data_IF_835646523419
#
_entry.id   IF_835646523419
#
_cell.length_a   1.000
_cell.length_b   1.000
_cell.length_c   1.000
_cell.angle_alpha   90.00
_cell.angle_beta   90.00
_cell.angle_gamma   90.00
#
_symmetry.space_group_name_H-M   'P 1'
#
loop_
_entity.id
_entity.type
_entity.pdbx_description
1 polymer ?
#
# COMPACT_ATOMS: atom_id res chain seq x y z
N UNK A 1 30.58 -19.62 0.36
CA UNK A 1 30.01 -17.94 0.70
C UNK A 1 30.15 -17.28 1.87
N UNK A 2 31.04 -16.08 1.58
CA UNK A 2 32.05 -15.69 2.30
C UNK A 2 30.66 -14.50 3.43
N UNK A 3 30.45 -15.14 4.85
CA UNK A 3 29.85 -14.52 5.87
C UNK A 3 29.82 -13.37 5.95
N UNK A 4 30.86 -12.53 5.57
CA UNK A 4 30.64 -10.76 5.48
C UNK A 4 29.59 -10.31 4.43
N UNK A 5 29.46 -10.79 3.34
CA UNK A 5 28.63 -10.42 2.36
C UNK A 5 27.13 -10.50 2.62
N UNK A 6 26.63 -11.62 3.47
CA UNK A 6 25.61 -12.03 3.88
C UNK A 6 25.30 -10.97 5.45
N UNK A 7 26.48 -10.00 6.14
CA UNK A 7 26.21 -9.42 6.65
C UNK A 7 26.22 -7.63 6.43
N UNK A 8 26.43 -7.31 5.74
CA UNK A 8 26.56 -6.23 5.16
C UNK A 8 25.76 -6.22 4.10
N UNK A 9 24.75 -7.08 3.52
CA UNK A 9 23.38 -7.11 2.99
C UNK A 9 22.32 -7.14 4.38
N UNK A 10 22.41 -7.53 5.70
CA UNK A 10 21.57 -7.17 6.71
C UNK A 10 21.30 -5.84 6.42
N UNK A 11 22.89 -5.21 6.65
CA UNK A 11 22.90 -3.74 7.40
C UNK A 11 22.09 -2.76 6.43
N UNK A 12 22.75 -2.97 4.83
CA UNK A 12 22.20 -2.47 3.79
C UNK A 12 20.45 -2.30 3.96
N UNK A 13 20.19 -3.76 4.04
CA UNK A 13 18.32 -3.74 4.27
C UNK A 13 18.11 -3.15 5.19
N UNK A 14 18.69 -3.24 6.29
CA UNK A 14 18.08 -2.33 7.96
C UNK A 14 17.80 -0.73 7.67
N UNK A 15 19.02 -0.69 6.86
CA UNK A 15 19.14 1.03 6.79
C UNK A 15 17.87 1.25 6.00
N UNK A 16 17.75 0.47 5.09
CA UNK A 16 16.38 0.71 3.73
C UNK A 16 15.27 0.91 4.30
N UNK A 17 15.13 -0.39 5.06
CA UNK A 17 13.82 -0.25 6.55
C UNK A 17 13.51 0.72 6.95
N UNK A 18 14.65 1.42 7.68
CA UNK A 18 14.51 2.19 8.75
C UNK A 18 14.54 3.40 7.66
N UNK A 19 15.00 3.77 6.85
CA UNK A 19 14.19 5.04 5.78
C UNK A 19 13.11 4.93 5.55
N UNK A 20 12.64 3.76 5.36
CA UNK A 20 10.97 3.45 4.17
C UNK A 20 9.74 3.68 5.86
N UNK A 21 10.38 3.23 7.37
CA UNK A 21 9.80 3.42 8.06
C UNK A 21 9.71 5.40 8.25
N UNK A 22 10.58 5.79 8.72
CA UNK A 22 10.76 7.14 8.72
C UNK A 22 9.81 7.97 7.15
N UNK A 23 10.08 7.40 6.05
CA UNK A 23 9.30 7.85 5.53
C UNK A 23 7.71 7.88 5.31
N UNK A 24 7.20 6.74 6.03
CA UNK A 24 6.09 6.91 6.08
C UNK A 24 5.65 7.60 7.52
N UNK A 25 6.50 7.61 7.87
CA UNK A 25 6.01 9.27 9.32
C UNK A 25 6.10 10.33 8.65
N UNK A 26 6.90 10.79 7.83
CA UNK A 26 6.52 12.19 7.21
C UNK A 26 5.57 12.16 6.53
N UNK A 27 4.86 10.80 5.90
CA UNK A 27 3.82 10.55 5.20
C UNK A 27 2.21 11.12 5.76
N UNK A 28 2.43 10.58 6.93
CA UNK A 28 1.62 10.33 7.87
C UNK A 28 1.50 12.04 8.64
N UNK A 29 2.57 13.10 8.82
CA UNK A 29 2.61 14.05 9.12
C UNK A 29 2.29 15.16 7.69
N UNK A 30 2.16 15.10 6.96
CA UNK A 30 2.04 15.52 5.68
C UNK A 30 0.34 15.19 5.61
N UNK A 31 0.08 14.22 5.59
CA UNK A 31 -1.61 13.98 5.66
C UNK A 31 -2.56 14.73 6.56
N UNK A 32 -2.12 14.69 7.85
CA UNK A 32 -2.37 15.62 8.99
C UNK A 32 -2.62 16.98 8.79
N UNK A 33 -0.71 17.30 8.27
CA UNK A 33 -1.24 18.72 7.50
C UNK A 33 -1.95 19.10 6.54
N UNK A 34 -2.41 18.37 5.23
CA UNK A 34 -3.45 18.68 4.58
C UNK A 34 -4.51 18.30 5.17
N UNK A 35 -5.17 17.28 5.87
CA UNK A 35 -6.67 17.69 6.59
C UNK A 35 -6.38 18.63 7.51
N UNK A 36 -5.34 19.43 8.10
CA UNK A 36 -5.92 20.94 9.15
C UNK A 36 -6.11 21.76 8.34
N UNK A 37 -5.66 21.63 6.84
CA UNK A 37 -6.14 22.79 5.96
C UNK A 37 -7.26 22.61 5.31
N UNK A 38 -8.18 21.41 5.36
CA UNK A 38 -9.26 21.41 4.95
C UNK A 38 -10.24 22.36 5.75
N UNK A 39 -9.67 22.13 6.95
CA UNK A 39 -10.52 22.85 8.25
C UNK A 39 -11.60 24.11 8.10
N UNK A 40 -10.88 25.38 7.70
CA UNK A 40 -10.94 26.72 7.14
C UNK A 40 -12.15 26.13 5.77
N UNK A 41 -11.93 25.16 5.43
CA UNK A 41 -13.38 25.42 3.86
C UNK A 41 -14.76 25.22 4.79
N UNK A 42 -14.37 23.42 5.46
CA UNK A 42 -15.21 22.93 6.16
C UNK A 42 -16.15 24.50 6.98
N UNK A 43 -15.64 25.03 7.96
CA UNK A 43 -15.96 26.10 8.76
C UNK A 43 -16.74 27.36 7.35
N UNK A 44 -15.90 27.75 6.53
CA UNK A 44 -16.83 28.61 5.57
C UNK A 44 -17.90 28.18 5.25
N UNK A 45 -18.22 26.78 4.60
CA UNK A 45 -18.72 25.94 3.88
C UNK A 45 -19.98 26.36 5.28
N UNK A 46 -20.03 25.89 6.12
CA UNK A 46 -20.97 25.56 7.57
C UNK A 46 -21.30 27.27 8.11
N UNK A 47 -20.67 28.54 7.54
CA UNK A 47 -21.07 29.55 7.57
C UNK A 47 -21.83 30.14 6.45
N UNK A 48 -21.41 30.01 5.58
CA UNK A 48 -21.87 30.99 4.44
C UNK A 48 -22.13 29.87 3.26
N UNK A 49 -23.50 29.41 3.11
CA UNK A 49 -24.17 28.45 2.24
C UNK A 49 -23.51 29.03 0.69
N UNK A 50 -22.73 28.38 0.22
CA UNK A 50 -22.21 28.68 -1.47
C UNK A 50 -21.22 27.95 -1.66
N UNK A 51 -21.55 27.29 -2.64
CA UNK A 51 -20.25 26.24 -3.76
C UNK A 51 -19.51 25.79 -3.41
N UNK A 52 -19.06 25.34 -2.59
CA UNK A 52 -17.60 24.56 -2.62
C UNK A 52 -17.44 23.34 -2.28
N UNK A 53 -18.27 22.08 -2.43
CA UNK A 53 -18.55 20.97 -2.06
C UNK A 53 -17.27 20.12 -2.55
N UNK A 54 -16.86 20.23 -3.81
CA UNK A 54 -16.04 19.74 -4.02
C UNK A 54 -13.90 19.92 -3.73
N UNK A 55 -13.94 21.38 -3.49
CA UNK A 55 -12.55 21.80 -3.09
C UNK A 55 -12.47 20.41 -1.45
N UNK A 56 -13.49 20.94 -0.85
CA UNK A 56 -13.87 20.33 0.31
C UNK A 56 -13.19 18.65 0.56
N UNK A 57 -14.42 18.24 -0.65
CA UNK A 57 -14.17 16.62 -0.58
C UNK A 57 -12.84 16.10 -1.29
N UNK A 58 -12.24 17.04 -1.79
CA UNK A 58 -10.18 16.84 -2.24
C UNK A 58 -9.22 16.81 -1.00
N UNK A 59 -9.54 17.96 -0.58
CA UNK A 59 -8.39 17.63 0.63
C UNK A 59 -8.54 16.62 1.49
N UNK A 60 -9.60 16.13 1.75
CA UNK A 60 -9.95 14.64 2.61
C UNK A 60 -9.34 13.96 1.85
N UNK A 61 -9.84 13.37 0.68
CA UNK A 61 -9.54 12.13 -0.04
C UNK A 61 -8.02 12.75 -0.25
N UNK A 62 -7.17 13.53 -0.47
CA UNK A 62 -5.81 13.85 -0.67
C UNK A 62 -5.34 13.18 0.53
N UNK A 63 -5.80 13.75 2.10
CA UNK A 63 -5.34 13.11 3.09
C UNK A 63 -5.49 11.57 3.55
N UNK A 64 -6.77 11.11 2.92
CA UNK A 64 -7.02 9.57 3.22
C UNK A 64 -5.65 8.80 2.16
N UNK A 65 -5.25 9.20 1.12
CA UNK A 65 -4.53 9.07 -0.20
C UNK A 65 -3.30 8.89 0.59
N UNK A 66 -2.64 10.29 1.51
CA UNK A 66 -1.37 9.94 2.41
C UNK A 66 -1.63 9.41 3.23
N UNK A 67 -2.64 8.81 3.97
CA UNK A 67 -2.35 8.28 5.15
C UNK A 67 -2.39 6.59 4.26
N UNK A 68 -2.97 6.06 3.31
CA UNK A 68 -2.95 4.89 2.79
C UNK A 68 -1.51 4.87 2.08
N UNK A 69 -0.38 5.31 1.50
CA UNK A 69 0.91 5.23 0.88
C UNK A 69 1.41 5.30 2.53
N UNK A 70 1.40 5.95 3.45
CA UNK A 70 2.54 6.11 4.88
C UNK A 70 1.95 4.14 4.96
N UNK A 71 0.64 3.77 5.34
CA UNK A 71 0.28 2.46 6.12
C UNK A 71 1.20 1.63 5.15
N UNK A 72 0.88 1.57 3.77
CA UNK A 72 1.73 0.69 2.75
C UNK A 72 3.54 0.47 2.86
N UNK A 73 3.92 1.81 3.16
CA UNK A 73 5.73 2.06 3.32
C UNK A 73 5.95 1.42 4.60
N UNK A 74 4.93 1.67 5.31
CA UNK A 74 4.58 1.46 6.87
C UNK A 74 5.17 -0.48 7.44
N UNK A 75 4.15 -1.12 6.60
CA UNK A 75 4.22 -2.20 6.80
C UNK A 75 5.26 -2.82 6.00
N UNK A 76 5.71 -2.18 4.74
CA UNK A 76 6.54 -2.53 3.91
C UNK A 76 8.38 -2.38 4.87
N UNK A 77 8.33 -1.37 5.53
CA UNK A 77 9.72 -1.37 6.39
C UNK A 77 9.71 -2.25 7.04
N UNK A 78 8.80 -2.49 8.13
CA UNK A 78 8.59 -3.51 9.13
C UNK A 78 8.58 -4.69 8.37
N UNK A 79 8.50 -5.19 7.10
CA UNK A 79 8.44 -6.31 7.02
C UNK A 79 9.38 -7.13 6.32
N UNK A 80 10.32 -5.81 5.71
CA UNK A 80 11.87 -5.97 5.44
C UNK A 80 13.01 -5.98 6.57
N UNK A 81 12.11 -5.46 7.33
CA UNK A 81 13.03 -5.34 8.66
C UNK A 81 13.26 -6.65 9.45
N UNK A 82 11.82 -7.49 9.58
CA UNK A 82 11.79 -9.03 10.19
C UNK A 82 12.40 -9.88 9.01
N UNK A 83 12.02 -9.68 7.88
CA UNK A 83 12.68 -10.78 7.18
C UNK A 83 14.53 -11.27 6.48
N UNK A 84 15.08 -9.93 7.16
CA UNK A 84 16.49 -9.55 7.07
C UNK A 84 17.16 -9.45 8.28
N UNK A 85 16.56 -8.77 9.27
CA UNK A 85 17.19 -8.11 10.24
C UNK A 85 16.83 -9.46 11.89
N UNK A 86 15.47 -9.86 11.49
CA UNK A 86 14.93 -10.14 13.18
C UNK A 86 14.38 -11.52 12.60
N UNK A 87 14.86 -12.57 12.32
CA UNK A 87 14.88 -14.20 11.61
C UNK A 87 14.73 -14.93 12.79
N UNK A 88 15.07 -14.66 14.68
CA UNK A 88 15.44 -15.08 15.06
C UNK A 88 13.88 -15.29 16.19
N UNK A 89 13.16 -14.60 15.62
CA UNK A 89 11.71 -14.24 16.04
C UNK A 89 11.85 -13.83 17.55
N UNK A 90 12.65 -13.09 17.58
CA UNK A 90 12.57 -12.49 19.43
C UNK A 90 11.84 -11.62 19.89
N UNK A 91 10.60 -11.12 18.93
CA UNK A 91 10.11 -10.03 18.90
C UNK A 91 8.85 -10.42 19.26
N UNK A 92 7.82 -10.51 19.91
CA UNK A 92 6.44 -10.69 19.61
C UNK A 92 6.06 -10.05 18.84
N UNK A 93 5.27 -10.58 17.43
CA UNK A 93 4.60 -9.33 16.79
C UNK A 93 3.46 -10.44 16.68
N UNK A 94 1.74 -9.07 16.45
CA UNK A 94 0.75 -9.81 16.09
C UNK A 94 0.47 -10.80 15.08
N UNK A 95 -0.09 -11.51 15.17
CA UNK A 95 -0.63 -12.35 13.90
C UNK A 95 -0.65 -11.60 12.54
N UNK A 96 -1.36 -10.51 12.60
CA UNK A 96 -1.24 -9.90 11.24
C UNK A 96 -0.07 -9.22 10.58
N UNK A 97 1.26 -9.08 11.53
CA UNK A 97 2.16 -8.51 11.43
C UNK A 97 3.40 -9.24 11.35
N UNK A 98 3.13 -10.64 11.42
CA UNK A 98 4.48 -11.58 11.77
C UNK A 98 4.26 -12.41 9.90
N UNK A 99 5.86 -11.63 9.39
CA UNK A 99 6.15 -12.07 8.40
C UNK A 99 7.49 -13.16 7.95
N UNK A 100 6.93 -14.23 7.74
CA UNK A 100 7.85 -16.03 8.03
C UNK A 100 9.04 -15.60 6.66
N UNK A 101 8.32 -15.86 5.60
CA UNK A 101 9.22 -15.49 4.53
C UNK A 101 8.80 -14.47 3.52
N UNK A 102 9.69 -14.50 2.19
CA UNK A 102 9.83 -13.14 1.06
C UNK A 102 8.13 -13.52 0.44
N UNK A 103 7.68 -14.51 0.61
CA UNK A 103 6.36 -14.19 0.05
C UNK A 103 4.99 -14.25 0.94
N UNK A 104 5.27 -14.08 1.72
CA UNK A 104 4.09 -13.52 2.86
C UNK A 104 3.82 -11.69 2.90
N UNK A 105 5.67 -11.62 2.96
CA UNK A 105 5.48 -9.90 2.36
C UNK A 105 5.12 -9.85 1.28
N UNK A 106 5.16 -10.34 0.03
CA UNK A 106 4.43 -9.92 -1.30
C UNK A 106 2.99 -10.45 -1.58
N UNK A 107 2.44 -11.36 -0.48
CA UNK A 107 1.04 -11.13 -0.24
C UNK A 107 0.24 -10.08 0.31
N UNK A 108 0.77 -9.36 1.21
CA UNK A 108 1.24 -8.21 2.45
C UNK A 108 0.81 -7.13 1.23
N UNK A 109 1.87 -7.01 0.56
CA UNK A 109 2.11 -6.15 -0.41
C UNK A 109 1.29 -5.76 -1.60
N UNK A 110 0.63 -7.24 -1.85
CA UNK A 110 -0.57 -7.04 -2.97
C UNK A 110 -1.60 -6.02 -2.33
N UNK A 111 -1.92 -7.08 -0.83
CA UNK A 111 -3.11 -6.75 -0.64
C UNK A 111 -3.04 -5.16 -0.46
N UNK A 112 -1.91 -4.63 0.18
CA UNK A 112 -2.08 -2.86 0.28
C UNK A 112 -2.26 -2.67 -1.02
N UNK A 113 -1.09 -2.72 -1.77
CA UNK A 113 -1.73 -2.26 -3.48
C UNK A 113 -2.67 -2.09 -4.47
N UNK A 114 -3.53 -3.33 -4.16
CA UNK A 114 -5.23 -3.36 -4.44
C UNK A 114 -5.96 -2.10 -3.20
N UNK A 115 -5.68 -1.87 -2.19
CA UNK A 115 -6.84 -0.99 -1.47
C UNK A 115 -6.12 0.58 -1.66
N UNK A 116 -5.00 0.64 -2.05
CA UNK A 116 -4.25 2.31 -3.00
C UNK A 116 -5.38 2.01 -3.95
N UNK A 117 -5.36 1.19 -5.01
CA UNK A 117 -6.08 1.26 -6.52
C UNK A 117 -6.96 1.69 -6.43
N UNK A 118 -8.51 1.03 -4.89
CA UNK A 118 -9.14 1.31 -5.10
C UNK A 118 -9.58 2.55 -4.55
N UNK A 119 -9.10 3.16 -3.69
CA UNK A 119 -9.02 4.88 -3.61
C UNK A 119 -8.69 5.29 -4.38
N UNK A 120 -7.85 5.36 -4.95
CA UNK A 120 -7.68 6.49 -6.36
C UNK A 120 -8.70 6.16 -6.97
N UNK A 121 -9.24 5.18 -7.28
CA UNK A 121 -10.35 5.11 -8.47
C UNK A 121 -11.30 5.74 -7.79
N UNK A 122 -11.52 5.49 -6.25
CA UNK A 122 -12.89 6.05 -5.35
C UNK A 122 -12.51 7.86 -5.50
N UNK A 123 -11.37 8.19 -5.15
CA UNK A 123 -10.93 9.68 -5.79
C UNK A 123 -11.15 10.14 -6.79
N UNK A 124 -11.50 9.64 -7.97
CA UNK A 124 -11.24 10.45 -8.68
C UNK A 124 -13.24 10.79 -9.10
N UNK A 125 -13.50 9.01 -9.07
CA UNK A 125 -15.15 9.43 -8.88
C UNK A 125 -15.66 10.58 -8.34
N UNK A 126 -15.14 10.90 -6.72
CA UNK A 126 -15.62 11.80 -6.37
C UNK A 126 -15.71 13.33 -6.91
N UNK A 127 -13.88 13.21 -7.37
CA UNK A 127 -13.58 14.57 -7.84
C UNK A 127 -14.61 14.55 -9.62
N UNK A 128 -15.95 14.39 -9.79
CA UNK A 128 -16.43 14.32 -11.19
C UNK A 128 -16.32 15.31 -11.93
N UNK A 129 -15.72 15.90 -12.66
CA UNK A 129 -16.02 17.12 -13.78
C UNK A 129 -17.14 16.33 -14.87
N UNK A 130 -16.37 15.50 -15.29
CA UNK A 130 -16.48 14.78 -16.60
C UNK A 130 -16.92 13.35 -16.45
N UNK A 131 -18.31 12.83 -17.00
CA UNK A 131 -18.51 11.34 -17.45
C UNK A 131 -18.05 10.38 -17.98
N UNK A 132 -17.45 11.20 -18.85
CA UNK A 132 -16.70 9.89 -20.14
C UNK A 132 -15.03 9.97 -19.64
N UNK A 133 -14.33 11.30 -18.95
CA UNK A 133 -12.80 11.03 -18.15
C UNK A 133 -12.72 9.88 -17.62
N UNK A 134 -13.76 9.82 -16.40
CA UNK A 134 -14.24 9.08 -15.32
C UNK A 134 -14.43 7.59 -16.08
N UNK A 135 -15.42 7.25 -17.41
CA UNK A 135 -14.99 5.75 -17.68
C UNK A 135 -13.95 5.29 -18.18
N UNK A 136 -13.27 6.25 -19.07
CA UNK A 136 -11.89 5.99 -19.68
C UNK A 136 -10.80 6.07 -18.31
N UNK A 137 -11.06 6.38 -17.44
CA UNK A 137 -10.02 6.16 -16.46
C UNK A 137 -10.22 4.80 -15.12
N UNK A 138 -11.47 4.33 -15.50
CA UNK A 138 -12.54 3.14 -14.63
C UNK A 138 -11.82 2.40 -15.58
N UNK A 139 -12.04 2.03 -17.32
CA UNK A 139 -11.76 0.99 -17.96
C UNK A 139 -10.12 0.93 -17.82
N UNK A 140 -9.18 1.95 -17.89
CA UNK A 140 -7.89 1.88 -17.97
C UNK A 140 -7.36 0.80 -16.99
N UNK A 141 -8.04 1.16 -15.61
CA UNK A 141 -7.51 0.56 -14.37
C UNK A 141 -8.45 -0.98 -14.20
N UNK A 142 -9.82 -0.87 -14.98
CA UNK A 142 -9.94 -2.51 -15.05
C UNK A 142 -9.33 -3.14 -16.34
N UNK A 143 -8.81 -2.65 -16.79
CA UNK A 143 -7.39 -3.76 -18.01
C UNK A 143 -6.26 -3.76 -16.94
N UNK A 144 -5.70 -2.82 -16.50
CA UNK A 144 -4.54 -3.27 -15.68
C UNK A 144 -4.86 -4.46 -14.79
N UNK A 145 -5.69 -4.13 -13.66
CA UNK A 145 -6.20 -5.36 -12.97
C UNK A 145 -6.47 -6.44 -13.45
N UNK A 146 -7.38 -6.59 -14.88
CA UNK A 146 -7.27 -7.89 -15.52
C UNK A 146 -5.98 -8.33 -15.67
N UNK A 147 -4.99 -7.62 -16.43
CA UNK A 147 -4.06 -7.87 -17.13
C UNK A 147 -2.83 -8.66 -15.63
N UNK A 148 -3.09 -8.58 -14.78
CA UNK A 148 -2.95 -8.30 -13.35
C UNK A 148 -3.00 -9.95 -13.10
N UNK A 149 -3.98 -9.84 -12.74
CA UNK A 149 -5.07 -11.35 -12.55
C UNK A 149 -4.64 -12.71 -13.57
N UNK A 150 -4.54 -12.14 -14.98
CA UNK A 150 -4.52 -12.85 -15.86
C UNK A 150 -2.85 -13.20 -15.50
N UNK A 151 -2.13 -12.59 -15.83
CA UNK A 151 -0.46 -12.60 -14.97
C UNK A 151 -0.49 -13.50 -13.69
N UNK A 152 -1.05 -13.44 -12.68
CA UNK A 152 -1.55 -14.08 -11.17
C UNK A 152 -1.55 -15.14 -11.90
N UNK A 153 -2.71 -15.23 -11.96
CA UNK A 153 -3.45 -16.74 -12.56
C UNK A 153 -2.45 -17.78 -13.47
N UNK A 154 -1.76 -17.22 -14.42
CA UNK A 154 -0.81 -18.14 -15.23
C UNK A 154 0.40 -18.75 -15.06
N UNK A 155 1.01 -17.23 -13.54
CA UNK A 155 1.96 -17.73 -12.75
C UNK A 155 2.17 -18.28 -11.50
N UNK A 156 1.02 -18.11 -10.57
CA UNK A 156 0.72 -18.54 -9.65
C UNK A 156 0.17 -19.69 -9.64
N UNK A 157 -0.58 -20.09 -10.68
CA UNK A 157 -1.83 -21.30 -10.87
C UNK A 157 -0.75 -21.98 -11.06
N UNK A 158 0.66 -22.03 -11.70
CA UNK A 158 1.58 -23.07 -11.75
C UNK A 158 2.20 -23.72 -10.78
N UNK A 159 2.68 -22.76 -9.91
CA UNK A 159 3.33 -23.55 -8.70
C UNK A 159 1.95 -23.85 -7.37
N UNK A 160 0.55 -23.61 -7.03
CA UNK A 160 0.09 -24.27 -6.70
C UNK A 160 -0.33 -25.66 -7.40
N UNK A 161 -0.60 -25.84 -8.62
CA UNK A 161 -0.48 -27.20 -9.10
C UNK A 161 1.11 -27.95 -9.21
N UNK A 162 1.92 -27.41 -8.94
CA UNK A 162 3.24 -28.52 -8.69
C UNK A 162 3.27 -29.21 -7.33
N UNK A 163 2.63 -28.08 -6.30
CA UNK A 163 2.80 -28.28 -4.82
C UNK A 163 1.92 -29.44 -4.91
N UNK A 164 0.59 -29.37 -4.94
CA UNK A 164 -0.36 -30.61 -4.83
C UNK A 164 0.10 -31.74 -5.73
N UNK A 165 0.76 -31.92 -6.72
CA UNK A 165 1.10 -32.98 -7.44
C UNK A 165 2.15 -33.49 -6.29
N UNK A 166 2.98 -33.07 -5.64
CA UNK A 166 4.48 -33.57 -5.04
C UNK A 166 3.67 -34.35 -3.49
N UNK A 167 2.68 -33.23 -2.77
CA UNK A 167 1.83 -33.85 -2.19
C UNK A 167 1.12 -35.02 -2.10
N UNK A 168 0.82 -35.44 -3.36
CA UNK A 168 -0.39 -36.97 -3.47
C UNK A 168 0.92 -37.81 -4.25
N UNK A 169 2.33 -37.56 -4.09
CA UNK A 169 3.36 -38.59 -4.56
C UNK A 169 4.11 -39.34 -3.70
N UNK A 170 3.38 -38.29 -2.11
CA UNK A 170 3.89 -38.81 -0.75
C UNK A 170 2.93 -39.65 -0.42
#
# INVERSE_FOLDING_TARGET
>A
MNKGFVNAGRYFVAAASILTILASGFLIFAGIWEFANGIPDILNFLFHKGAHRVELSVHFISAIDMFMVAVVMFVMGIGLFELFVDRDQSISYPHWLKIRDLSDLKEKLIAAAVVVIVITFLKHIVMWENPLETLYFGGAIAIVIAAITFFSKLVVGDDLRKKKDEEERQ
#
